data_IF_976086520013
#
_entry.id   IF_976086520013
#
_cell.length_a   1.000
_cell.length_b   1.000
_cell.length_c   1.000
_cell.angle_alpha   90.00
_cell.angle_beta   90.00
_cell.angle_gamma   90.00
#
_symmetry.space_group_name_H-M   'P 1'
#
loop_
_entity.id
_entity.type
_entity.pdbx_description
1 polymer ?
#
# COMPACT_ATOMS: atom_id res chain seq x y z
N UNK A 1 41.03 -19.15 -46.78
CA UNK A 1 41.93 -20.05 -47.95
C UNK A 1 42.57 -21.36 -47.09
N UNK A 2 42.48 -22.43 -47.31
CA UNK A 2 42.11 -22.96 -48.46
C UNK A 2 41.66 -24.38 -47.94
N UNK A 3 40.21 -25.28 -47.86
CA UNK A 3 39.96 -26.02 -48.99
C UNK A 3 40.42 -27.49 -49.55
N UNK A 4 39.04 -28.16 -49.58
CA UNK A 4 39.17 -29.33 -50.50
C UNK A 4 39.55 -30.89 -49.38
N UNK A 5 38.81 -31.78 -49.39
CA UNK A 5 38.26 -32.28 -49.98
C UNK A 5 38.38 -33.48 -50.52
N UNK A 6 38.51 -34.82 -50.62
CA UNK A 6 38.80 -35.89 -51.74
C UNK A 6 37.74 -37.24 -50.42
N UNK A 7 36.52 -37.50 -50.85
CA UNK A 7 35.70 -38.63 -51.40
C UNK A 7 35.97 -40.13 -51.44
N UNK A 8 35.00 -40.98 -51.25
CA UNK A 8 35.09 -42.57 -51.79
C UNK A 8 35.31 -43.46 -50.57
N UNK A 9 34.64 -44.69 -50.29
CA UNK A 9 33.55 -45.36 -51.24
C UNK A 9 32.69 -46.18 -50.17
N UNK A 10 31.34 -46.99 -50.81
CA UNK A 10 30.50 -47.49 -50.15
C UNK A 10 30.99 -49.14 -49.60
N UNK A 11 29.86 -49.55 -49.10
CA UNK A 11 29.13 -50.90 -49.26
C UNK A 11 28.47 -51.84 -48.44
N UNK A 12 27.06 -52.16 -48.56
CA UNK A 12 26.94 -53.41 -47.75
C UNK A 12 26.57 -54.03 -46.60
N UNK A 13 25.41 -53.68 -46.06
CA UNK A 13 24.63 -54.62 -45.77
C UNK A 13 24.76 -55.90 -44.84
N UNK A 14 24.01 -56.35 -43.62
CA UNK A 14 23.32 -57.76 -43.01
C UNK A 14 22.78 -57.40 -42.05
N UNK A 15 21.51 -57.30 -42.27
CA UNK A 15 20.34 -57.71 -41.19
C UNK A 15 20.54 -58.49 -40.30
N UNK A 16 20.11 -58.06 -38.76
CA UNK A 16 19.67 -59.27 -38.12
C UNK A 16 18.89 -59.14 -36.64
N UNK A 17 17.57 -59.21 -36.74
CA UNK A 17 16.84 -58.63 -35.68
C UNK A 17 16.18 -60.10 -34.89
N UNK A 18 16.11 -60.56 -33.47
CA UNK A 18 15.31 -61.05 -33.11
C UNK A 18 14.15 -60.43 -32.29
N UNK A 19 12.64 -60.18 -32.48
CA UNK A 19 12.05 -59.67 -30.93
C UNK A 19 11.47 -61.10 -30.73
N UNK A 20 11.47 -61.10 -29.17
CA UNK A 20 10.55 -62.19 -28.20
C UNK A 20 10.53 -60.88 -27.69
N UNK A 21 9.70 -60.54 -26.85
CA UNK A 21 8.37 -61.07 -25.64
C UNK A 21 7.07 -60.74 -25.71
N UNK A 22 6.62 -61.85 -25.69
CA UNK A 22 5.27 -61.72 -25.01
C UNK A 22 4.68 -61.09 -23.83
N UNK A 23 3.01 -60.89 -23.56
CA UNK A 23 2.56 -60.21 -22.24
C UNK A 23 1.27 -59.65 -22.60
N UNK A 24 -0.10 -60.26 -23.05
CA UNK A 24 -1.18 -60.27 -22.86
C UNK A 24 -1.82 -60.39 -22.02
N UNK A 25 -2.37 -59.81 -21.12
CA UNK A 25 -2.80 -59.50 -20.20
C UNK A 25 -4.00 -58.49 -19.89
N UNK A 26 -5.02 -58.72 -19.93
CA UNK A 26 -6.18 -58.08 -19.68
C UNK A 26 -6.66 -57.38 -18.52
N UNK A 27 -7.56 -56.60 -18.15
CA UNK A 27 -8.35 -55.89 -17.06
C UNK A 27 -7.44 -55.82 -15.88
N UNK A 28 -8.60 -54.65 -14.84
CA UNK A 28 -9.44 -53.81 -15.01
C UNK A 28 -9.42 -52.31 -15.21
N UNK A 29 -10.77 -51.96 -15.66
CA UNK A 29 -10.85 -50.36 -15.45
C UNK A 29 -11.03 -49.83 -14.27
N UNK A 30 -10.62 -49.43 -13.45
CA UNK A 30 -10.25 -48.39 -11.89
C UNK A 30 -10.26 -47.22 -12.10
N UNK A 31 -11.29 -47.08 -11.54
CA UNK A 31 -11.87 -45.36 -11.94
C UNK A 31 -11.05 -44.69 -11.19
N UNK A 32 -9.87 -44.03 -11.46
CA UNK A 32 -9.27 -43.08 -10.92
C UNK A 32 -10.15 -41.54 -11.23
N UNK A 33 -10.45 -41.41 -9.64
CA UNK A 33 -11.08 -40.49 -8.61
C UNK A 33 -10.43 -38.96 -9.34
N UNK A 34 -11.35 -38.47 -9.69
CA UNK A 34 -10.78 -37.03 -9.86
C UNK A 34 -10.47 -36.52 -8.77
N UNK A 35 -9.34 -36.62 -8.32
CA UNK A 35 -8.42 -35.51 -7.38
C UNK A 35 -8.34 -34.19 -7.54
N UNK A 36 -9.60 -33.54 -7.95
CA UNK A 36 -9.46 -32.16 -8.06
C UNK A 36 -9.27 -31.58 -6.95
N UNK A 37 -7.76 -31.18 -6.66
CA UNK A 37 -7.45 -29.93 -5.56
C UNK A 37 -8.54 -28.95 -5.78
N UNK A 38 -9.26 -29.35 -4.40
CA UNK A 38 -10.08 -28.01 -3.85
C UNK A 38 -8.89 -26.95 -3.72
N UNK A 39 -9.08 -25.77 -4.89
CA UNK A 39 -8.27 -24.98 -4.44
C UNK A 39 -8.58 -24.24 -3.14
N UNK A 40 -8.51 -24.87 -1.26
CA UNK A 40 -9.24 -23.59 -0.78
C UNK A 40 -8.82 -22.28 -1.13
N UNK A 41 -9.87 -21.27 -1.15
CA UNK A 41 -9.30 -19.98 -1.33
C UNK A 41 -8.49 -19.10 -0.14
N UNK A 42 -7.50 -19.61 0.19
CA UNK A 42 -6.44 -18.94 0.95
C UNK A 42 -6.75 -17.81 1.05
N UNK A 43 -7.43 -17.39 2.31
CA UNK A 43 -7.88 -15.89 2.67
C UNK A 43 -6.21 -14.94 2.56
N UNK A 44 -5.99 -14.20 1.34
CA UNK A 44 -4.72 -13.50 1.40
C UNK A 44 -4.39 -12.95 2.85
N UNK A 45 -2.89 -13.04 2.98
CA UNK A 45 -2.46 -13.15 4.24
C UNK A 45 -2.23 -11.16 4.51
N UNK A 46 -2.73 -10.78 6.07
CA UNK A 46 -3.16 -9.43 6.23
C UNK A 46 -1.61 -8.85 6.79
N UNK A 47 -1.33 -7.53 6.20
CA UNK A 47 -0.36 -6.72 6.26
C UNK A 47 -0.30 -6.57 8.37
N UNK A 48 0.96 -6.86 8.79
CA UNK A 48 1.76 -6.84 10.07
C UNK A 48 2.51 -5.39 9.97
N UNK A 49 1.96 -4.40 10.41
CA UNK A 49 2.80 -3.15 10.64
C UNK A 49 3.81 -3.52 12.06
N UNK A 50 5.35 -3.34 11.54
CA UNK A 50 6.49 -3.39 12.88
C UNK A 50 7.00 -1.59 12.53
N UNK A 51 6.77 -0.86 13.53
CA UNK A 51 7.53 -0.07 13.59
C UNK A 51 9.03 -0.14 14.23
N UNK A 52 9.88 0.55 13.66
CA UNK A 52 11.12 0.53 13.64
C UNK A 52 11.72 1.44 15.07
N UNK A 53 11.10 2.53 15.19
CA UNK A 53 11.49 3.30 16.57
C UNK A 53 9.74 3.81 17.04
N UNK A 54 9.96 2.94 18.21
CA UNK A 54 9.04 3.01 19.34
C UNK A 54 8.87 4.11 20.64
N UNK A 55 10.16 5.19 20.44
CA UNK A 55 10.55 5.32 21.41
C UNK A 55 9.82 7.22 21.10
N UNK A 56 9.47 7.15 20.06
CA UNK A 56 9.00 8.96 19.59
C UNK A 56 7.76 9.09 20.40
N UNK A 57 7.62 10.49 20.79
CA UNK A 57 6.82 11.19 21.30
C UNK A 57 5.62 11.14 20.38
N UNK A 58 4.31 11.36 20.89
CA UNK A 58 3.26 11.40 20.18
C UNK A 58 2.94 12.43 18.77
N UNK A 59 2.92 11.96 17.14
CA UNK A 59 3.22 12.16 16.16
C UNK A 59 1.88 12.70 15.58
N UNK A 60 0.87 11.50 15.99
CA UNK A 60 -0.24 11.80 15.47
C UNK A 60 -1.33 12.92 16.10
N UNK A 61 -1.73 14.04 15.08
CA UNK A 61 -2.57 14.89 15.31
C UNK A 61 -4.15 14.44 15.07
N UNK A 62 -4.85 14.35 16.14
CA UNK A 62 -6.20 14.47 15.64
C UNK A 62 -7.55 15.18 15.53
N UNK A 63 -8.05 15.19 14.28
CA UNK A 63 -9.28 16.06 14.16
C UNK A 63 -10.57 15.84 15.24
N UNK A 64 -9.94 15.14 16.27
CA UNK A 64 -11.47 15.64 17.37
C UNK A 64 -11.84 16.37 17.28
N UNK A 65 -13.31 16.54 17.41
CA UNK A 65 -14.77 17.18 16.95
C UNK A 65 -14.79 18.39 18.73
N UNK A 66 -14.02 18.93 18.98
CA UNK A 66 -14.31 19.76 20.01
C UNK A 66 -15.72 20.65 19.91
N UNK A 67 -17.11 20.47 20.26
CA UNK A 67 -18.04 20.90 20.04
C UNK A 67 -19.36 21.40 19.00
N UNK A 68 -19.25 20.79 18.25
CA UNK A 68 -19.63 20.56 16.71
C UNK A 68 -21.19 20.23 16.66
N UNK A 69 -21.59 19.11 17.85
CA UNK A 69 -23.22 18.28 17.53
C UNK A 69 -23.18 17.24 16.43
N UNK A 70 -22.02 17.06 15.86
CA UNK A 70 -22.01 16.04 14.77
C UNK A 70 -22.50 16.45 13.19
N UNK A 71 -22.20 18.10 13.36
CA UNK A 71 -22.70 18.78 12.25
C UNK A 71 -21.66 19.01 10.89
N UNK A 72 -20.24 18.66 11.33
CA UNK A 72 -18.95 18.93 10.75
C UNK A 72 -19.04 17.52 10.49
N UNK A 73 -17.79 17.80 9.42
CA UNK A 73 -17.02 16.62 8.98
C UNK A 73 -15.97 16.06 10.07
N UNK A 74 -15.71 14.31 9.93
CA UNK A 74 -14.68 14.29 10.86
C UNK A 74 -13.56 14.10 9.73
N UNK A 75 -12.59 14.59 10.07
CA UNK A 75 -11.12 14.61 9.55
C UNK A 75 -9.83 13.59 10.39
N UNK A 76 -9.31 12.35 9.96
CA UNK A 76 -8.44 11.41 10.60
C UNK A 76 -7.29 11.38 9.57
N UNK A 77 -5.91 11.50 10.15
CA UNK A 77 -5.19 11.40 9.00
C UNK A 77 -4.65 9.79 9.29
N UNK A 78 -4.39 9.11 8.42
CA UNK A 78 -4.30 7.49 8.36
C UNK A 78 -2.71 7.18 8.23
N UNK A 79 -2.25 7.92 9.70
CA UNK A 79 -0.80 7.59 10.40
C UNK A 79 -0.54 7.24 11.63
N UNK A 80 0.17 6.51 11.96
CA UNK A 80 0.96 5.56 13.30
C UNK A 80 0.84 7.01 13.85
N UNK A 81 1.26 6.36 15.52
CA UNK A 81 0.97 7.65 16.67
C UNK A 81 2.59 8.29 16.83
N UNK A 82 3.22 7.24 16.01
CA UNK A 82 4.55 7.35 16.21
C UNK A 82 4.87 8.36 14.79
N UNK A 83 6.28 8.88 14.45
CA UNK A 83 6.89 8.87 12.96
C UNK A 83 6.47 8.03 11.75
N UNK A 84 5.78 8.41 10.94
CA UNK A 84 6.29 7.19 9.54
C UNK A 84 7.01 7.54 8.96
N UNK A 85 7.44 6.50 8.29
CA UNK A 85 8.85 6.09 7.30
C UNK A 85 8.18 6.09 5.66
N UNK A 86 9.10 6.77 5.13
CA UNK A 86 9.16 6.54 3.70
C UNK A 86 10.17 6.39 3.30
N UNK A 87 10.55 5.45 2.02
CA UNK A 87 11.51 5.63 0.95
C UNK A 87 11.53 6.87 0.18
N UNK A 88 10.00 7.02 -0.21
CA UNK A 88 9.73 8.06 -1.65
C UNK A 88 10.15 9.53 -1.41
N UNK A 89 10.98 10.63 -2.28
CA UNK A 89 11.36 11.58 -2.19
C UNK A 89 9.78 12.70 -2.45
N UNK A 90 8.94 11.60 -2.88
CA UNK A 90 7.80 12.49 -2.93
C UNK A 90 6.06 11.66 -2.78
N UNK A 91 6.08 11.23 -1.50
CA UNK A 91 5.04 10.77 -1.06
C UNK A 91 3.44 10.94 -1.56
N UNK A 92 2.63 10.04 -1.48
CA UNK A 92 1.39 10.08 -1.08
C UNK A 92 1.15 10.39 0.26
N UNK A 93 0.06 11.24 1.20
CA UNK A 93 -0.18 11.45 2.20
C UNK A 93 -1.59 11.09 1.92
N UNK A 94 -2.47 10.48 2.91
CA UNK A 94 -3.60 9.28 2.91
C UNK A 94 -4.73 10.64 4.47
N UNK A 95 -5.63 10.55 3.92
CA UNK A 95 -6.56 10.97 5.31
C UNK A 95 -7.68 10.53 4.74
N UNK A 96 -8.50 10.12 6.23
CA UNK A 96 -9.91 10.28 5.92
C UNK A 96 -10.80 11.41 6.35
N UNK A 97 -11.98 11.07 5.13
CA UNK A 97 -13.20 12.46 5.70
C UNK A 97 -14.53 11.65 5.81
N UNK A 98 -15.46 11.72 6.81
CA UNK A 98 -16.32 11.21 7.48
C UNK A 98 -17.22 11.19 6.86
N UNK A 99 -17.56 12.18 5.95
CA UNK A 99 -18.72 13.00 5.00
C UNK A 99 -18.31 13.90 3.94
N UNK A 100 -19.26 14.03 2.97
CA UNK A 100 -19.03 15.60 2.18
C UNK A 100 -19.10 16.82 3.07
N UNK A 101 -18.35 17.58 2.85
CA UNK A 101 -18.39 18.76 3.54
C UNK A 101 -18.29 20.12 2.21
N UNK A 102 -18.65 21.27 2.57
CA UNK A 102 -18.80 22.63 1.67
C UNK A 102 -17.43 23.91 2.40
N UNK A 103 -16.71 23.22 2.93
CA UNK A 103 -15.85 23.91 3.89
C UNK A 103 -14.74 23.90 2.95
N UNK A 104 -13.67 25.29 2.95
CA UNK A 104 -12.46 25.08 2.17
C UNK A 104 -11.31 24.15 2.81
N UNK A 105 -11.22 23.22 1.68
CA UNK A 105 -10.04 22.39 2.76
C UNK A 105 -8.43 22.84 2.23
N UNK A 106 -7.39 22.98 3.34
CA UNK A 106 -5.91 23.37 2.89
C UNK A 106 -4.97 22.47 3.41
N UNK A 107 -4.24 22.21 2.65
CA UNK A 107 -2.83 21.50 3.10
C UNK A 107 -1.56 22.53 3.30
N UNK A 108 -0.75 21.71 4.39
CA UNK A 108 0.29 22.28 5.11
C UNK A 108 0.83 21.13 5.48
N UNK A 109 2.38 21.30 5.19
CA UNK A 109 3.74 21.13 5.14
C UNK A 109 4.96 21.48 5.60
N UNK A 110 5.38 21.15 7.10
CA UNK A 110 6.49 22.17 7.63
C UNK A 110 7.81 20.65 7.82
N UNK A 111 8.87 21.91 7.52
CA UNK A 111 10.21 21.27 7.50
C UNK A 111 10.10 21.31 9.29
N UNK A 112 10.56 20.20 10.29
CA UNK A 112 10.57 20.50 11.66
C UNK A 112 11.38 21.60 12.45
N UNK A 113 12.80 21.83 11.33
CA UNK A 113 13.78 22.80 11.13
C UNK A 113 13.57 23.94 11.35
N UNK A 114 12.69 24.16 10.44
CA UNK A 114 12.15 25.78 9.67
C UNK A 114 11.14 26.19 10.52
N UNK A 115 10.68 27.82 11.14
CA UNK A 115 9.91 28.19 11.25
C UNK A 115 8.37 28.13 10.48
N UNK A 116 8.99 28.69 9.21
CA UNK A 116 7.77 28.72 8.12
C UNK A 116 6.94 27.37 7.60
N UNK A 117 6.51 27.48 7.57
CA UNK A 117 5.91 26.59 6.57
C UNK A 117 6.44 26.33 4.76
N UNK A 118 6.74 25.06 4.60
CA UNK A 118 7.55 24.57 3.39
C UNK A 118 6.31 24.56 2.21
N UNK A 119 5.17 24.23 2.41
CA UNK A 119 3.97 24.61 1.80
C UNK A 119 2.49 24.87 2.77
N UNK A 120 2.15 25.88 2.06
CA UNK A 120 0.59 26.17 2.50
C UNK A 120 -0.13 26.04 1.62
N UNK A 121 -1.76 25.54 1.16
CA UNK A 121 -2.07 25.98 -0.13
C UNK A 121 -3.41 25.13 0.04
N UNK A 122 -4.30 25.65 -0.60
CA UNK A 122 -5.89 25.30 -0.88
C UNK A 122 -5.55 23.87 -1.48
N UNK A 123 -6.55 22.52 -1.05
CA UNK A 123 -6.89 21.50 -2.31
C UNK A 123 -8.24 21.41 -2.24
N UNK A 124 -8.32 20.25 -3.26
CA UNK A 124 -9.51 19.98 -3.52
C UNK A 124 -10.43 19.35 -2.35
N UNK A 125 -11.82 20.08 -2.71
CA UNK A 125 -12.84 19.74 -1.67
C UNK A 125 -13.73 18.49 -1.86
N UNK A 126 -13.34 17.63 -1.03
CA UNK A 126 -13.93 16.12 -1.27
C UNK A 126 -15.88 15.91 -1.64
N UNK A 127 -16.32 15.71 -2.89
CA UNK A 127 -17.26 15.58 -2.99
C UNK A 127 -18.53 14.27 -2.06
N UNK A 128 -17.87 13.28 -1.79
CA UNK A 128 -17.33 12.17 -0.80
C UNK A 128 -16.90 12.07 0.46
N UNK A 129 -17.42 11.03 1.18
CA UNK A 129 -17.05 10.06 2.10
C UNK A 129 -16.13 9.66 1.97
N UNK A 130 -14.77 9.26 2.62
CA UNK A 130 -13.72 8.33 2.20
C UNK A 130 -12.57 8.36 2.54
N UNK A 131 -11.31 7.92 1.80
CA UNK A 131 -10.31 7.85 2.19
C UNK A 131 -10.20 9.03 1.01
N UNK A 132 -9.22 9.87 1.17
CA UNK A 132 -8.43 10.39 0.19
C UNK A 132 -7.24 10.69 0.28
N UNK A 133 -6.33 11.12 -0.80
CA UNK A 133 -4.96 11.26 -0.91
C UNK A 133 -4.29 12.87 -1.17
N UNK A 134 -3.43 13.20 -0.93
CA UNK A 134 -2.42 14.27 -1.07
C UNK A 134 -0.85 13.86 -1.65
N UNK A 135 -0.85 13.88 -3.25
CA UNK A 135 0.39 13.80 -3.74
C UNK A 135 1.17 14.77 -3.87
N UNK A 136 2.29 14.67 -2.80
CA UNK A 136 3.63 15.90 -3.04
C UNK A 136 3.93 15.80 -4.14
N UNK A 137 4.24 15.11 -5.01
CA UNK A 137 4.22 15.44 -6.62
C UNK A 137 3.70 15.86 -7.79
N UNK A 138 2.42 16.14 -7.30
CA UNK A 138 1.58 16.94 -8.38
C UNK A 138 1.79 18.59 -7.34
N UNK A 139 1.86 18.38 -6.32
CA UNK A 139 2.42 19.93 -5.49
C UNK A 139 3.85 20.72 -5.74
N UNK A 140 4.60 19.54 -6.85
CA UNK A 140 6.01 19.70 -6.91
C UNK A 140 6.78 20.02 -5.41
N UNK A 141 6.34 19.17 -4.77
CA UNK A 141 6.98 19.08 -3.36
C UNK A 141 7.88 17.58 -2.87
N UNK A 142 8.82 17.75 -2.21
CA UNK A 142 10.13 16.44 -2.10
C UNK A 142 9.99 17.01 -0.80
N UNK A 143 10.44 16.01 -0.35
CA UNK A 143 11.37 15.56 1.47
C UNK A 143 12.46 15.26 1.02
N UNK A 144 13.53 16.16 1.89
CA UNK A 144 14.99 15.43 2.08
C UNK A 144 14.84 14.16 3.05
N UNK A 145 16.00 13.66 2.74
CA UNK A 145 16.79 12.40 3.50
C UNK A 145 17.08 12.43 4.99
N UNK A 146 16.92 11.60 5.90
CA UNK A 146 16.42 11.85 7.60
C UNK A 146 16.46 12.84 7.57
N UNK A 147 14.86 13.62 7.22
CA UNK A 147 14.42 15.06 7.97
C UNK A 147 13.25 14.40 8.13
N UNK A 148 12.23 14.92 9.41
CA UNK A 148 10.76 14.83 9.67
C UNK A 148 10.48 16.13 8.98
N UNK A 149 8.75 16.02 8.73
CA UNK A 149 8.04 16.55 8.28
C UNK A 149 6.86 16.64 9.02
N UNK A 150 6.23 17.70 9.51
CA UNK A 150 4.81 17.38 9.56
C UNK A 150 3.71 18.00 9.10
N UNK A 151 2.44 17.35 8.73
CA UNK A 151 1.78 17.40 7.22
C UNK A 151 0.19 17.36 8.30
N UNK A 152 -0.43 18.38 7.61
CA UNK A 152 -1.53 18.72 8.02
C UNK A 152 -3.08 18.79 7.07
N UNK A 153 -3.89 18.12 7.30
CA UNK A 153 -5.02 18.41 6.23
C UNK A 153 -6.05 19.44 7.54
N UNK A 154 -6.64 20.44 6.70
CA UNK A 154 -7.49 21.37 7.72
C UNK A 154 -8.92 21.64 6.86
N UNK A 155 -9.79 21.61 7.22
CA UNK A 155 -10.95 22.32 6.82
C UNK A 155 -11.26 23.65 8.25
N UNK A 156 -11.49 24.64 6.95
CA UNK A 156 -11.45 25.93 7.39
C UNK A 156 -13.02 26.46 7.86
N UNK A 157 -13.07 26.63 8.96
CA UNK A 157 -14.64 26.96 9.73
C UNK A 157 -14.59 28.50 9.36
N UNK A 158 -13.65 28.75 9.63
CA UNK A 158 -14.06 30.78 9.92
C UNK A 158 -12.60 30.66 9.56
N UNK A 159 -12.09 31.85 8.43
CA UNK A 159 -10.96 32.40 8.05
C UNK A 159 -10.32 32.87 8.87
N UNK A 160 -11.28 34.09 9.43
CA UNK A 160 -10.88 34.80 11.04
C UNK A 160 -10.62 34.25 12.53
N UNK A 161 -10.92 32.88 12.46
CA UNK A 161 -10.00 32.18 13.60
C UNK A 161 -9.81 30.71 13.44
N UNK A 162 -8.73 30.38 13.14
CA UNK A 162 -8.10 29.29 12.46
C UNK A 162 -7.93 28.36 13.87
N UNK A 163 -8.28 28.72 15.21
CA UNK A 163 -8.56 28.00 16.16
C UNK A 163 -9.78 26.92 16.28
N UNK A 164 -10.65 27.43 15.55
CA UNK A 164 -12.15 26.98 14.84
C UNK A 164 -11.63 25.60 13.60
N UNK A 165 -10.57 25.61 13.34
CA UNK A 165 -10.37 24.72 12.11
C UNK A 165 -10.11 23.21 12.23
N UNK A 166 -10.70 22.04 11.86
CA UNK A 166 -10.58 21.06 11.68
C UNK A 166 -9.43 20.41 11.56
N UNK A 167 -8.25 19.81 12.55
CA UNK A 167 -7.07 20.11 11.72
C UNK A 167 -6.70 18.11 11.84
N UNK A 168 -6.13 17.93 10.97
CA UNK A 168 -5.94 16.19 11.39
C UNK A 168 -4.52 16.38 10.81
N UNK A 169 -3.60 15.13 11.03
CA UNK A 169 -2.25 15.51 10.78
C UNK A 169 -0.97 14.25 11.45
N UNK A 170 -0.02 14.02 10.72
CA UNK A 170 1.51 13.11 11.01
C UNK A 170 2.99 13.89 10.99
N UNK A 171 3.51 12.96 11.77
CA UNK A 171 5.08 13.41 11.36
C UNK A 171 5.72 12.22 10.31
N UNK A 172 5.93 12.78 9.14
CA UNK A 172 6.43 12.00 8.17
C UNK A 172 8.04 12.28 7.99
N UNK A 173 8.94 10.99 7.99
CA UNK A 173 10.56 10.78 7.86
C UNK A 173 10.76 10.40 6.75
N UNK A 174 11.74 11.03 5.86
CA UNK A 174 12.34 10.61 4.48
C UNK A 174 13.28 9.80 4.72
N UNK A 175 13.82 8.12 5.16
CA UNK A 175 14.67 7.75 5.37
C UNK A 175 15.43 7.70 3.92
N UNK A 176 16.80 7.69 3.86
CA UNK A 176 18.38 7.97 3.18
C UNK A 176 17.65 6.77 2.14
N UNK A 177 17.67 6.53 0.94
CA UNK A 177 17.26 5.62 -0.71
C UNK A 177 18.70 4.43 -0.07
N UNK A 178 19.78 4.83 -0.07
CA UNK A 178 20.58 3.74 -0.28
C UNK A 178 20.01 2.77 0.92
N UNK A 179 20.52 3.35 2.50
CA UNK A 179 20.10 2.74 3.60
C UNK A 179 18.52 2.31 3.67
N UNK A 180 17.50 2.59 2.99
CA UNK A 180 16.13 2.09 3.20
C UNK A 180 16.19 0.54 2.24
N UNK A 181 16.80 0.94 0.98
CA UNK A 181 16.68 -0.37 -0.12
C UNK A 181 17.73 -1.36 0.71
N UNK A 182 19.04 -0.81 0.60
CA UNK A 182 20.14 -1.84 0.96
C UNK A 182 20.07 -3.09 2.80
N UNK A 183 19.55 -1.95 3.41
CA UNK A 183 19.62 -2.35 4.79
C UNK A 183 18.30 -2.65 5.52
N UNK A 184 17.24 -1.65 4.88
CA UNK A 184 15.98 -2.05 5.09
C UNK A 184 14.92 -2.77 4.41
N UNK A 185 15.43 -3.03 3.22
CA UNK A 185 15.27 -4.09 1.89
C UNK A 185 13.67 -3.60 1.41
N UNK A 186 13.58 -2.51 1.63
CA UNK A 186 12.26 -1.18 1.26
C UNK A 186 11.59 -1.95 -0.24
N UNK A 187 10.60 -2.19 -0.05
CA UNK A 187 9.91 -2.81 -1.82
C UNK A 187 9.55 -1.44 -2.12
N UNK A 188 9.81 -1.20 -3.60
CA UNK A 188 9.49 -0.07 -4.50
C UNK A 188 8.48 -0.29 -5.42
N UNK A 189 8.31 -1.57 -5.68
CA UNK A 189 7.02 -1.60 -6.48
C UNK A 189 5.41 -1.32 -5.65
N UNK A 190 4.63 -1.19 -6.18
CA UNK A 190 3.21 -1.33 -5.52
C UNK A 190 2.53 -2.39 -6.37
N UNK A 191 2.20 -3.52 -5.25
CA UNK A 191 1.36 -4.90 -4.93
C UNK A 191 1.30 -5.43 -4.03
N UNK A 192 0.89 -6.18 -3.41
CA UNK A 192 0.47 -7.05 -2.21
C UNK A 192 1.71 -7.40 -1.49
N UNK A 193 2.84 -8.25 -1.92
CA UNK A 193 4.18 -8.46 -1.59
C UNK A 193 4.68 -7.06 -1.13
N UNK A 194 4.79 -6.36 -1.42
CA UNK A 194 5.29 -4.92 -1.23
C UNK A 194 4.83 -4.01 -0.27
N UNK A 195 3.11 -3.83 -0.17
CA UNK A 195 2.76 -3.40 1.14
C UNK A 195 3.31 -4.63 2.25
N UNK A 196 2.94 -6.07 2.05
CA UNK A 196 2.82 -6.71 3.20
C UNK A 196 5.05 -6.23 3.64
N UNK A 197 5.46 -6.49 2.50
CA UNK A 197 7.01 -6.65 3.43
C UNK A 197 7.25 -4.44 3.90
N UNK A 198 6.64 -4.30 3.21
CA UNK A 198 6.59 -1.97 3.50
C UNK A 198 6.12 -2.33 4.92
N UNK A 199 4.82 -2.78 5.39
CA UNK A 199 4.30 -2.67 6.45
C UNK A 199 5.41 -3.51 7.80
N UNK A 200 6.06 -4.27 7.57
CA UNK A 200 6.30 -5.36 8.44
C UNK A 200 7.81 -4.73 8.42
N UNK A 201 8.26 -4.01 7.53
CA UNK A 201 9.66 -3.23 7.75
C UNK A 201 9.26 -1.64 8.22
N UNK A 202 8.53 -1.27 8.74
CA UNK A 202 7.90 -0.08 9.26
C UNK A 202 7.83 1.17 8.49
N UNK A 203 7.61 0.89 7.15
CA UNK A 203 7.44 1.84 5.86
C UNK A 203 5.52 2.20 5.71
N UNK A 204 5.34 2.61 7.06
CA UNK A 204 3.88 3.11 6.90
C UNK A 204 3.22 3.34 5.60
N UNK A 205 3.92 4.95 5.11
CA UNK A 205 3.39 5.94 4.07
C UNK A 205 3.35 4.45 2.93
N UNK A 206 4.23 4.20 2.58
CA UNK A 206 4.05 3.17 1.27
C UNK A 206 3.59 2.16 1.34
N UNK A 207 3.45 1.94 2.42
CA UNK A 207 2.42 0.40 2.45
C UNK A 207 0.71 1.25 2.48
N UNK A 208 0.70 2.22 3.15
CA UNK A 208 -0.81 2.67 2.94
C UNK A 208 -1.20 3.20 2.03
N UNK A 209 0.12 4.17 1.40
CA UNK A 209 -0.37 4.57 -0.21
C UNK A 209 -0.61 3.30 -1.44
N UNK A 210 0.25 2.49 -1.12
CA UNK A 210 0.26 1.35 -2.24
C UNK A 210 -1.27 0.30 -1.82
N UNK A 211 -1.60 0.65 -1.04
CA UNK A 211 -2.97 -0.18 -0.70
C UNK A 211 -3.93 1.01 -1.36
N UNK A 212 -4.09 2.31 -0.98
CA UNK A 212 -4.75 3.33 -1.44
C UNK A 212 -5.21 3.17 -2.98
N UNK A 213 -3.76 2.64 -3.80
CA UNK A 213 -3.61 2.96 -4.99
C UNK A 213 -4.05 1.74 -6.05
N UNK A 214 -3.97 0.43 -4.80
CA UNK A 214 -4.31 -0.86 -5.60
C UNK A 214 -5.86 -0.95 -5.49
N UNK A 215 -6.53 -0.17 -3.98
CA UNK A 215 -8.32 0.34 -3.84
C UNK A 215 -8.86 1.00 -5.02
N UNK A 216 -8.06 1.45 -5.29
CA UNK A 216 -8.53 2.50 -6.21
C UNK A 216 -8.70 1.69 -8.27
N UNK A 217 -7.66 1.42 -8.23
CA UNK A 217 -7.25 0.34 -9.62
C UNK A 217 -8.11 -1.01 -9.87
N UNK A 218 -8.59 -1.63 -8.23
CA UNK A 218 -9.61 -2.89 -8.01
C UNK A 218 -10.42 -2.72 -7.20
N UNK A 219 -11.54 -1.97 -7.61
CA UNK A 219 -12.84 -1.47 -6.22
C UNK A 219 -13.44 -2.52 -5.98
N UNK A 220 -13.70 -3.65 -6.70
CA UNK A 220 -13.92 -5.06 -6.63
C UNK A 220 -13.49 -6.11 -5.38
N UNK A 221 -12.32 -5.88 -5.46
CA UNK A 221 -11.77 -6.66 -4.25
C UNK A 221 -11.59 -6.20 -3.13
N UNK A 222 -12.50 -7.30 -2.29
CA UNK A 222 -12.87 -6.48 -0.83
C UNK A 222 -11.63 -6.98 0.01
N UNK A 223 -10.46 -7.80 -0.71
CA UNK A 223 -9.33 -8.16 0.18
C UNK A 223 -8.57 -7.13 0.48
N UNK A 224 -8.43 -6.09 -0.27
CA UNK A 224 -7.54 -4.78 -0.27
C UNK A 224 -8.34 -4.07 0.49
N UNK A 225 -9.29 -3.76 1.15
CA UNK A 225 -9.96 -3.15 1.72
C UNK A 225 -9.69 -3.90 3.94
N UNK A 226 -9.82 -5.24 3.37
CA UNK A 226 -9.70 -5.58 4.33
C UNK A 226 -8.45 -5.79 5.35
N UNK A 227 -7.02 -5.65 4.13
CA UNK A 227 -5.98 -5.39 4.28
C UNK A 227 -5.41 -3.98 4.89
N UNK A 228 -5.93 -2.74 4.33
CA UNK A 228 -6.26 -1.74 4.73
C UNK A 228 -6.61 -1.13 6.16
N UNK A 229 -8.20 -2.23 6.20
CA UNK A 229 -8.69 -1.94 7.54
C UNK A 229 -7.84 -3.05 8.59
N UNK A 230 -6.99 -3.76 8.40
CA UNK A 230 -5.85 -4.34 9.35
C UNK A 230 -4.80 -3.33 9.52
N UNK A 231 -4.06 -2.76 9.00
CA UNK A 231 -3.16 -1.82 9.44
C UNK A 231 -3.43 -0.59 10.27
N UNK A 232 -5.06 0.09 9.76
CA UNK A 232 -5.69 1.07 10.45
C UNK A 232 -6.02 0.20 11.57
N UNK A 233 -6.50 -0.37 11.91
CA UNK A 233 -6.66 -1.17 13.48
C UNK A 233 -5.31 -1.08 14.32
N UNK A 234 -4.30 -1.58 13.75
CA UNK A 234 -2.81 -1.90 14.21
C UNK A 234 -2.33 -0.51 15.31
N UNK A 235 -2.43 0.54 14.38
CA UNK A 235 -2.64 2.01 14.70
C UNK A 235 -3.49 2.83 15.23
N UNK A 236 -4.42 2.08 15.96
CA UNK A 236 -5.52 2.60 16.87
C UNK A 236 -6.64 3.21 15.84
N UNK A 237 -6.21 3.60 14.23
CA UNK A 237 -8.01 4.17 14.20
C UNK A 237 -8.94 3.07 13.62
N UNK A 238 -9.47 2.82 14.75
CA UNK A 238 -10.82 1.80 14.37
C UNK A 238 -11.89 2.15 14.21
N UNK A 239 -12.12 3.32 14.02
CA UNK A 239 -13.70 4.12 13.25
C UNK A 239 -13.44 3.89 11.67
N UNK A 240 -12.09 4.24 11.51
CA UNK A 240 -11.73 4.15 10.09
C UNK A 240 -11.94 2.85 9.14
N UNK A 241 -11.09 1.96 10.65
CA UNK A 241 -11.03 0.40 9.95
C UNK A 241 -12.28 -0.08 9.72
N UNK A 242 -12.84 0.20 10.55
CA UNK A 242 -14.50 -0.35 10.35
C UNK A 242 -15.17 0.42 9.58
N UNK A 243 -15.53 1.28 9.22
CA UNK A 243 -15.55 2.48 7.83
C UNK A 243 -15.59 1.69 6.78
N UNK A 244 -14.43 0.93 6.43
CA UNK A 244 -13.47 0.90 5.64
C UNK A 244 -14.00 -0.95 5.56
N UNK A 245 -13.57 -1.62 5.92
CA UNK A 245 -15.19 -2.60 5.88
C UNK A 245 -16.18 -2.39 5.56
N UNK A 246 -16.99 -1.69 5.72
CA UNK A 246 -18.14 -1.54 5.86
C UNK A 246 -18.48 -1.00 4.29
N UNK A 247 -17.54 -0.54 3.60
CA UNK A 247 -17.59 -0.18 2.68
C UNK A 247 -16.80 -1.02 1.42
N UNK A 248 -16.46 -2.04 1.62
CA UNK A 248 -16.45 -3.21 1.08
C UNK A 248 -17.39 -3.98 0.27
N UNK A 249 -16.97 -4.41 -1.44
CA UNK A 249 -17.99 -4.85 -1.87
C UNK A 249 -18.17 -6.28 -1.35
N UNK A 250 -19.64 -6.47 -1.59
CA UNK A 250 -19.66 -8.24 -1.29
C UNK A 250 -19.26 -9.04 -1.93
N UNK A 251 -18.76 -10.07 -0.59
CA UNK A 251 -17.98 -11.09 -1.13
C UNK A 251 -18.61 -12.00 -2.21
N UNK A 252 -17.85 -12.74 -3.35
CA UNK A 252 -18.45 -13.45 -4.44
C UNK A 252 -18.18 -14.86 -3.97
#
# INVERSE_FOLDING_TARGET
>A
MKTSVIICSALAIILSLPGFSSGVSASPVTDQLIVAQASQLEEPPLPIYTPRNKTMPRARVGGGLRGTDGKDPEIVALVPDHVGLTVKQAPSLNWFLSKSTSLPMRFTLVDIRSIKPLHEGAIPTPGHAGVQSVNLKDLGLTLEPDVQYRWYVSAIRNPDSPSQDIVAGGVIERCEFSTCLVEMEVALTCDRPSVLRNAARGFWYDAMSCLCDLITANQKDASLRRMRAALLKQVGLNSVAEWDLKSAPPEK
#
